data_IF_883010679300
#
_entry.id   IF_883010679300
#
_cell.length_a   1.000
_cell.length_b   1.000
_cell.length_c   1.000
_cell.angle_alpha   90.00
_cell.angle_beta   90.00
_cell.angle_gamma   90.00
#
_symmetry.space_group_name_H-M   'P 1'
#
loop_
_entity.id
_entity.type
_entity.pdbx_description
1 polymer ?
2 non-polymer ?
3 non-polymer ?
4 non-polymer ?
5 water ?
#
# COMPACT_ATOMS: atom_id res chain seq x y z
N UNK A 1 8.64 19.88 11.16
CA UNK A 1 7.53 19.98 10.21
C UNK A 1 7.99 19.70 8.78
N UNK A 2 8.65 18.56 8.57
CA UNK A 2 9.33 18.26 7.33
C UNK A 2 8.70 17.01 6.72
N UNK A 3 8.63 16.96 5.39
CA UNK A 3 8.18 15.79 4.67
C UNK A 3 9.39 15.10 4.07
N UNK A 4 9.54 13.80 4.32
CA UNK A 4 10.61 13.02 3.74
C UNK A 4 10.17 12.39 2.42
N UNK A 5 11.14 12.12 1.54
CA UNK A 5 10.83 11.47 0.27
C UNK A 5 11.95 10.50 -0.04
N UNK A 6 11.61 9.27 -0.40
CA UNK A 6 12.59 8.29 -0.85
C UNK A 6 12.26 7.82 -2.25
N UNK A 7 13.30 7.71 -3.07
CA UNK A 7 13.23 7.24 -4.45
C UNK A 7 14.64 6.82 -4.84
N UNK A 8 14.75 5.69 -5.55
CA UNK A 8 16.04 5.28 -6.07
C UNK A 8 15.84 4.65 -7.42
N UNK A 9 16.51 5.19 -8.44
CA UNK A 9 16.28 4.70 -9.79
C UNK A 9 16.75 3.27 -9.99
N UNK A 10 17.53 2.72 -9.05
CA UNK A 10 17.93 1.32 -9.16
C UNK A 10 16.71 0.40 -9.14
N UNK A 11 15.65 0.79 -8.43
CA UNK A 11 14.43 -0.02 -8.45
C UNK A 11 13.77 -0.12 -9.81
N UNK A 12 14.24 0.62 -10.82
CA UNK A 12 13.79 0.41 -12.19
C UNK A 12 14.38 -0.84 -12.83
N UNK A 13 15.38 -1.47 -12.21
CA UNK A 13 16.08 -2.56 -12.90
C UNK A 13 15.24 -3.82 -12.98
N UNK A 14 14.30 -4.01 -12.04
CA UNK A 14 13.34 -5.10 -12.10
C UNK A 14 12.52 -4.95 -13.37
N UNK A 15 12.53 -5.96 -14.24
CA UNK A 15 11.84 -5.80 -15.52
C UNK A 15 11.33 -7.16 -16.01
N UNK A 16 10.44 -7.11 -17.01
CA UNK A 16 9.88 -8.31 -17.65
C UNK A 16 10.61 -8.56 -18.97
N UNK A 17 11.53 -9.54 -18.95
CA UNK A 17 12.32 -9.92 -20.13
C UNK A 17 11.46 -10.30 -21.32
N UNK A 18 10.28 -10.85 -21.07
CA UNK A 18 9.50 -11.47 -22.12
C UNK A 18 8.40 -10.56 -22.65
N UNK A 19 8.11 -9.46 -21.96
CA UNK A 19 7.00 -8.60 -22.35
C UNK A 19 7.35 -7.23 -21.80
N UNK A 20 8.05 -6.43 -22.61
CA UNK A 20 8.52 -5.14 -22.13
C UNK A 20 7.38 -4.16 -21.94
N UNK A 21 6.15 -4.51 -22.33
CA UNK A 21 4.99 -3.67 -22.14
C UNK A 21 4.11 -4.10 -20.96
N UNK A 22 4.53 -5.12 -20.22
CA UNK A 22 3.84 -5.50 -18.99
C UNK A 22 3.58 -4.27 -18.14
N UNK A 23 2.38 -4.12 -17.56
CA UNK A 23 2.00 -2.83 -16.96
C UNK A 23 2.79 -2.43 -15.72
N UNK A 24 3.48 -3.34 -15.03
CA UNK A 24 4.27 -2.97 -13.84
C UNK A 24 5.65 -2.55 -14.34
N UNK A 25 5.67 -1.33 -14.96
CA UNK A 25 6.79 -0.81 -15.72
C UNK A 25 7.86 -0.19 -14.81
N UNK A 26 9.13 -0.34 -15.17
CA UNK A 26 10.19 0.44 -14.50
C UNK A 26 9.85 1.92 -14.42
N UNK A 27 9.29 2.51 -15.49
CA UNK A 27 9.08 3.95 -15.50
C UNK A 27 7.92 4.39 -14.63
N UNK A 28 7.17 3.47 -14.02
CA UNK A 28 6.20 3.91 -13.01
C UNK A 28 6.86 4.84 -12.01
N UNK A 29 8.02 4.44 -11.47
CA UNK A 29 8.57 5.23 -10.36
C UNK A 29 9.29 6.46 -10.88
N UNK A 30 9.99 6.34 -12.02
CA UNK A 30 10.66 7.53 -12.55
C UNK A 30 9.65 8.58 -13.03
N UNK A 31 8.50 8.16 -13.58
CA UNK A 31 7.48 9.13 -13.95
C UNK A 31 6.94 9.83 -12.72
N UNK A 32 6.72 9.11 -11.62
CA UNK A 32 6.20 9.77 -10.43
C UNK A 32 7.24 10.76 -9.88
N UNK A 33 8.49 10.31 -9.78
CA UNK A 33 9.58 11.16 -9.30
C UNK A 33 9.72 12.40 -10.17
N UNK A 34 9.66 12.23 -11.49
CA UNK A 34 9.77 13.37 -12.40
C UNK A 34 8.65 14.38 -12.16
N UNK A 35 7.43 13.89 -11.98
CA UNK A 35 6.31 14.78 -11.74
C UNK A 35 6.47 15.54 -10.43
N UNK A 36 7.05 14.89 -9.40
CA UNK A 36 7.33 15.62 -8.16
C UNK A 36 8.28 16.77 -8.42
N UNK A 37 9.33 16.52 -9.21
CA UNK A 37 10.28 17.57 -9.58
C UNK A 37 9.56 18.68 -10.32
N UNK A 38 8.74 18.28 -11.28
CA UNK A 38 8.09 19.17 -12.22
C UNK A 38 7.16 20.12 -11.46
N UNK A 39 6.53 19.62 -10.40
CA UNK A 39 5.64 20.41 -9.56
C UNK A 39 6.37 21.08 -8.41
N UNK A 40 7.70 21.03 -8.40
CA UNK A 40 8.54 21.67 -7.36
C UNK A 40 8.19 21.20 -5.96
N UNK A 41 7.80 19.94 -5.85
CA UNK A 41 7.59 19.29 -4.56
C UNK A 41 8.89 18.67 -4.05
N UNK A 42 9.73 18.20 -4.97
CA UNK A 42 10.94 17.48 -4.59
C UNK A 42 11.84 18.37 -3.73
N UNK A 43 12.04 19.62 -4.16
CA UNK A 43 12.93 20.52 -3.42
C UNK A 43 12.37 20.90 -2.05
N UNK A 44 11.09 20.67 -1.81
CA UNK A 44 10.44 20.95 -0.53
C UNK A 44 10.56 19.80 0.44
N UNK A 45 10.96 18.62 -0.02
CA UNK A 45 11.11 17.46 0.83
C UNK A 45 12.55 17.28 1.27
N UNK A 46 12.70 16.57 2.37
CA UNK A 46 13.97 16.00 2.80
C UNK A 46 14.18 14.67 2.15
N UNK A 47 15.24 14.54 1.36
CA UNK A 47 15.51 13.28 0.68
C UNK A 47 16.05 12.24 1.66
N UNK A 48 15.37 11.11 1.73
CA UNK A 48 15.77 10.00 2.60
C UNK A 48 16.46 8.95 1.74
N UNK A 49 17.61 8.44 2.14
CA UNK A 49 18.34 7.50 1.28
C UNK A 49 17.66 6.14 1.27
N UNK A 50 17.66 5.53 0.08
CA UNK A 50 17.24 4.13 -0.04
C UNK A 50 18.32 3.24 0.56
N UNK A 51 17.91 2.04 0.95
CA UNK A 51 18.86 1.03 1.38
C UNK A 51 18.24 -0.33 1.15
N UNK A 52 19.09 -1.35 1.20
CA UNK A 52 18.63 -2.72 1.13
C UNK A 52 18.03 -3.13 2.47
N UNK A 53 16.86 -3.75 2.44
CA UNK A 53 16.45 -4.53 3.58
C UNK A 53 17.44 -5.66 3.81
N UNK A 54 17.69 -5.98 5.08
CA UNK A 54 18.45 -7.18 5.37
C UNK A 54 17.55 -8.41 5.33
N UNK A 55 18.20 -9.56 5.23
CA UNK A 55 17.47 -10.82 5.18
C UNK A 55 16.79 -11.10 6.51
N UNK A 56 17.38 -10.64 7.62
CA UNK A 56 16.75 -10.79 8.92
C UNK A 56 15.53 -9.87 9.06
N UNK A 57 15.58 -8.67 8.46
CA UNK A 57 14.38 -7.82 8.42
C UNK A 57 13.28 -8.47 7.58
N UNK A 58 13.63 -9.08 6.46
CA UNK A 58 12.61 -9.79 5.69
C UNK A 58 11.95 -10.88 6.54
N UNK A 59 12.70 -11.47 7.48
CA UNK A 59 12.15 -12.53 8.30
C UNK A 59 11.16 -12.01 9.33
N UNK A 60 11.04 -10.69 9.49
CA UNK A 60 9.95 -10.12 10.29
C UNK A 60 8.60 -10.65 9.82
N UNK A 61 8.43 -10.83 8.51
CA UNK A 61 7.14 -11.29 7.97
C UNK A 61 7.22 -12.52 7.09
N UNK A 62 8.39 -12.91 6.58
CA UNK A 62 8.47 -13.95 5.58
C UNK A 62 9.28 -15.14 6.08
N UNK A 63 8.94 -16.31 5.55
CA UNK A 63 9.66 -17.54 5.88
C UNK A 63 11.05 -17.54 5.26
N UNK A 64 11.98 -18.24 5.93
CA UNK A 64 13.33 -18.31 5.40
C UNK A 64 13.35 -18.98 4.03
N UNK A 65 12.46 -19.95 3.81
CA UNK A 65 12.37 -20.61 2.50
C UNK A 65 11.96 -19.63 1.41
N UNK A 66 10.91 -18.85 1.66
CA UNK A 66 10.49 -17.86 0.67
C UNK A 66 11.62 -16.89 0.36
N UNK A 67 12.28 -16.39 1.40
CA UNK A 67 13.40 -15.48 1.22
C UNK A 67 14.49 -16.16 0.37
N UNK A 68 14.83 -17.41 0.70
CA UNK A 68 15.88 -18.11 -0.03
C UNK A 68 15.49 -18.35 -1.49
N UNK A 69 14.22 -18.70 -1.75
CA UNK A 69 13.83 -18.96 -3.14
C UNK A 69 13.90 -17.69 -3.97
N UNK A 70 13.35 -16.57 -3.47
CA UNK A 70 13.43 -15.32 -4.23
C UNK A 70 14.88 -14.89 -4.41
N UNK A 71 15.70 -15.07 -3.37
CA UNK A 71 17.10 -14.68 -3.49
C UNK A 71 17.81 -15.53 -4.53
N UNK A 72 17.39 -16.78 -4.71
CA UNK A 72 18.05 -17.65 -5.68
C UNK A 72 17.84 -17.20 -7.12
N UNK A 73 16.82 -16.36 -7.39
CA UNK A 73 16.58 -15.91 -8.75
C UNK A 73 17.64 -14.95 -9.25
N UNK A 74 18.43 -14.41 -8.34
CA UNK A 74 19.44 -13.40 -8.67
C UNK A 74 20.40 -13.88 -9.75
N UNK A 75 20.72 -15.17 -9.76
CA UNK A 75 21.67 -15.74 -10.71
C UNK A 75 21.03 -16.76 -11.64
N UNK A 76 19.71 -16.76 -11.74
CA UNK A 76 19.02 -17.71 -12.60
C UNK A 76 19.10 -17.29 -14.06
N UNK A 77 19.15 -18.30 -14.92
CA UNK A 77 19.09 -18.08 -16.35
C UNK A 77 17.63 -17.80 -16.73
N UNK A 78 17.38 -17.06 -17.82
CA UNK A 78 15.99 -16.83 -18.27
C UNK A 78 15.03 -18.03 -18.18
N UNK A 79 15.41 -19.22 -18.64
CA UNK A 79 14.54 -20.38 -18.54
C UNK A 79 14.07 -20.59 -17.12
N UNK A 80 14.97 -20.46 -16.17
CA UNK A 80 14.63 -20.75 -14.78
C UNK A 80 13.89 -19.58 -14.16
N UNK A 81 14.18 -18.35 -14.59
CA UNK A 81 13.38 -17.22 -14.15
C UNK A 81 11.94 -17.34 -14.60
N UNK A 82 11.73 -17.77 -15.84
CA UNK A 82 10.36 -18.02 -16.31
C UNK A 82 9.67 -19.11 -15.48
N UNK A 83 10.38 -20.21 -15.21
CA UNK A 83 9.78 -21.31 -14.46
C UNK A 83 9.42 -20.90 -13.04
N UNK A 84 10.35 -20.23 -12.35
CA UNK A 84 10.09 -19.80 -10.98
C UNK A 84 8.94 -18.80 -10.93
N UNK A 85 8.97 -17.78 -11.80
CA UNK A 85 7.85 -16.84 -11.86
C UNK A 85 6.51 -17.52 -12.01
N UNK A 86 6.43 -18.53 -12.90
CA UNK A 86 5.18 -19.23 -13.18
C UNK A 86 4.66 -20.07 -12.02
N UNK A 87 5.48 -20.38 -11.03
CA UNK A 87 5.00 -21.05 -9.84
C UNK A 87 4.10 -20.15 -9.00
N UNK A 88 4.08 -18.86 -9.26
CA UNK A 88 3.26 -17.92 -8.52
C UNK A 88 2.13 -17.42 -9.40
N UNK A 89 1.19 -16.72 -8.76
CA UNK A 89 0.09 -16.07 -9.46
C UNK A 89 0.55 -14.67 -9.84
N UNK A 90 0.70 -14.41 -11.14
CA UNK A 90 0.99 -13.08 -11.67
C UNK A 90 2.32 -12.51 -11.15
N UNK A 91 3.40 -13.24 -11.40
CA UNK A 91 4.75 -12.80 -11.07
C UNK A 91 5.64 -12.95 -12.30
N UNK A 92 6.43 -11.90 -12.59
CA UNK A 92 7.57 -12.03 -13.48
C UNK A 92 8.84 -11.68 -12.69
N UNK A 93 9.96 -12.31 -13.05
CA UNK A 93 11.20 -12.16 -12.31
C UNK A 93 12.35 -11.93 -13.30
N UNK A 94 13.22 -10.98 -12.98
CA UNK A 94 14.51 -10.82 -13.63
C UNK A 94 15.61 -10.95 -12.58
N UNK A 95 16.87 -10.85 -13.02
CA UNK A 95 17.97 -11.07 -12.08
C UNK A 95 18.02 -9.96 -11.04
N UNK A 96 17.44 -8.82 -11.35
CA UNK A 96 17.48 -7.66 -10.48
C UNK A 96 16.30 -7.59 -9.53
N UNK A 97 15.32 -8.49 -9.67
CA UNK A 97 14.08 -8.39 -8.92
C UNK A 97 14.31 -8.45 -7.41
N UNK A 98 15.13 -9.40 -6.96
CA UNK A 98 15.38 -9.53 -5.52
C UNK A 98 15.98 -8.24 -4.96
N UNK A 99 17.06 -7.72 -5.58
CA UNK A 99 17.64 -6.43 -5.20
C UNK A 99 16.58 -5.34 -5.10
N UNK A 100 15.75 -5.21 -6.14
CA UNK A 100 14.75 -4.14 -6.16
C UNK A 100 13.75 -4.30 -5.03
N UNK A 101 13.30 -5.54 -4.76
CA UNK A 101 12.39 -5.75 -3.64
C UNK A 101 13.05 -5.43 -2.31
N UNK A 102 14.35 -5.72 -2.17
CA UNK A 102 15.06 -5.31 -0.96
C UNK A 102 15.11 -3.79 -0.84
N UNK A 103 15.35 -3.11 -1.97
CA UNK A 103 15.43 -1.66 -1.95
C UNK A 103 14.08 -1.04 -1.61
N UNK A 104 13.00 -1.57 -2.17
CA UNK A 104 11.67 -1.06 -1.83
C UNK A 104 11.45 -1.12 -0.32
N UNK A 105 11.77 -2.26 0.28
CA UNK A 105 11.50 -2.46 1.71
C UNK A 105 12.43 -1.59 2.56
N UNK A 106 13.73 -1.62 2.27
CA UNK A 106 14.66 -0.83 3.08
C UNK A 106 14.43 0.66 2.97
N UNK A 107 14.03 1.14 1.79
CA UNK A 107 13.63 2.53 1.64
C UNK A 107 12.52 2.89 2.59
N UNK A 108 11.53 2.01 2.71
CA UNK A 108 10.43 2.31 3.62
C UNK A 108 10.86 2.21 5.07
N UNK A 109 11.75 1.27 5.38
CA UNK A 109 12.30 1.22 6.75
C UNK A 109 12.97 2.53 7.10
N UNK A 110 13.81 3.04 6.19
CA UNK A 110 14.49 4.30 6.44
C UNK A 110 13.49 5.44 6.59
N UNK A 111 12.38 5.38 5.85
CA UNK A 111 11.36 6.41 5.97
C UNK A 111 10.62 6.28 7.31
N UNK A 112 10.27 5.06 7.71
CA UNK A 112 9.65 4.88 9.01
C UNK A 112 10.61 5.30 10.13
N UNK A 113 11.90 5.04 9.95
CA UNK A 113 12.89 5.46 10.95
C UNK A 113 12.92 6.98 11.06
N UNK A 114 12.93 7.67 9.92
CA UNK A 114 13.01 9.12 9.93
C UNK A 114 11.81 9.73 10.63
N UNK A 115 10.63 9.15 10.41
CA UNK A 115 9.44 9.61 11.13
C UNK A 115 9.58 9.33 12.63
N UNK A 116 9.91 8.09 13.00
CA UNK A 116 9.89 7.69 14.40
C UNK A 116 11.03 8.30 15.21
N UNK A 117 12.11 8.73 14.56
CA UNK A 117 13.16 9.47 15.26
C UNK A 117 12.92 10.97 15.26
N UNK A 118 11.80 11.42 14.68
CA UNK A 118 11.51 12.84 14.61
C UNK A 118 12.29 13.62 13.58
N UNK A 119 13.05 12.97 12.71
CA UNK A 119 13.76 13.69 11.67
C UNK A 119 12.80 14.29 10.64
N UNK A 120 11.68 13.60 10.38
CA UNK A 120 10.58 14.17 9.60
C UNK A 120 9.26 13.81 10.30
N UNK A 121 8.22 14.53 9.90
CA UNK A 121 6.85 14.33 10.38
C UNK A 121 6.14 13.24 9.58
N UNK A 122 6.31 13.27 8.26
CA UNK A 122 5.65 12.30 7.37
C UNK A 122 6.58 12.03 6.19
N UNK A 123 6.17 11.13 5.28
CA UNK A 123 7.10 10.75 4.22
C UNK A 123 6.37 10.05 3.09
N UNK A 124 6.98 10.07 1.91
CA UNK A 124 6.44 9.36 0.75
C UNK A 124 7.55 8.48 0.17
N UNK A 125 7.17 7.28 -0.27
CA UNK A 125 8.14 6.27 -0.70
C UNK A 125 7.72 5.82 -2.09
N UNK A 126 8.52 6.19 -3.09
CA UNK A 126 8.23 5.90 -4.51
C UNK A 126 9.05 4.66 -4.84
N UNK A 127 8.43 3.49 -4.68
CA UNK A 127 9.14 2.22 -4.71
C UNK A 127 8.41 1.25 -5.64
N UNK A 128 9.19 0.32 -6.19
CA UNK A 128 8.70 -0.87 -6.88
C UNK A 128 9.77 -1.95 -6.72
N UNK A 129 9.39 -3.25 -6.86
CA UNK A 129 8.03 -3.77 -7.09
C UNK A 129 7.17 -3.53 -5.87
N UNK A 130 5.86 -3.67 -6.03
CA UNK A 130 4.95 -3.50 -4.89
C UNK A 130 4.99 -4.65 -3.90
N UNK A 131 4.22 -4.53 -2.82
CA UNK A 131 4.30 -5.48 -1.72
C UNK A 131 3.02 -6.16 -1.23
N UNK A 132 1.83 -5.56 -1.38
CA UNK A 132 0.75 -5.98 -0.50
C UNK A 132 0.12 -7.35 -0.82
N UNK A 133 0.36 -7.94 -2.00
CA UNK A 133 -0.09 -9.31 -2.26
C UNK A 133 0.86 -10.36 -1.72
N UNK A 134 2.08 -9.97 -1.36
CA UNK A 134 3.08 -10.94 -0.90
C UNK A 134 2.67 -11.54 0.45
N UNK A 135 2.74 -12.86 0.53
CA UNK A 135 2.39 -13.60 1.73
C UNK A 135 3.66 -13.98 2.50
N UNK A 136 3.47 -14.44 3.73
CA UNK A 136 4.60 -15.01 4.49
C UNK A 136 5.46 -15.90 3.61
N UNK A 137 4.83 -16.85 2.92
CA UNK A 137 5.54 -17.94 2.28
C UNK A 137 5.45 -17.90 0.76
N UNK A 138 4.99 -16.81 0.14
CA UNK A 138 4.90 -16.84 -1.32
C UNK A 138 4.80 -15.44 -1.91
N UNK A 139 5.25 -15.32 -3.16
CA UNK A 139 5.09 -14.11 -3.97
C UNK A 139 3.74 -14.16 -4.69
N UNK A 140 3.24 -12.98 -5.05
CA UNK A 140 1.93 -12.95 -5.68
C UNK A 140 1.70 -11.58 -6.29
N UNK A 141 1.07 -11.54 -7.44
CA UNK A 141 0.52 -10.29 -7.98
C UNK A 141 1.49 -9.13 -8.07
N UNK A 142 2.64 -9.35 -8.69
CA UNK A 142 3.76 -8.41 -8.89
C UNK A 142 4.55 -8.15 -7.63
N UNK A 143 4.19 -8.75 -6.49
CA UNK A 143 4.84 -8.50 -5.20
C UNK A 143 5.70 -9.67 -4.74
N UNK A 144 6.89 -9.36 -4.24
CA UNK A 144 7.79 -10.39 -3.71
C UNK A 144 7.85 -10.45 -2.20
N UNK A 145 8.05 -9.30 -1.55
CA UNK A 145 8.01 -9.19 -0.10
C UNK A 145 7.03 -8.09 0.26
N UNK A 146 6.42 -8.21 1.44
CA UNK A 146 5.31 -7.32 1.77
C UNK A 146 5.88 -6.08 2.46
N UNK A 147 6.28 -5.13 1.62
CA UNK A 147 6.93 -3.90 2.08
C UNK A 147 6.18 -3.22 3.22
N UNK A 148 4.88 -3.03 3.06
CA UNK A 148 4.14 -2.31 4.09
C UNK A 148 4.05 -3.11 5.37
N UNK A 149 3.76 -4.42 5.28
CA UNK A 149 3.75 -5.27 6.46
C UNK A 149 5.09 -5.24 7.16
N UNK A 150 6.17 -5.43 6.39
CA UNK A 150 7.52 -5.39 6.96
C UNK A 150 7.80 -4.07 7.64
N UNK A 151 7.33 -2.97 7.05
CA UNK A 151 7.56 -1.66 7.67
C UNK A 151 6.83 -1.55 9.00
N UNK A 152 5.59 -2.03 9.07
CA UNK A 152 4.89 -2.06 10.35
C UNK A 152 5.70 -2.83 11.39
N UNK A 153 6.22 -4.03 11.03
CA UNK A 153 7.02 -4.79 11.99
C UNK A 153 8.35 -4.11 12.28
N UNK A 154 8.98 -3.52 11.26
CA UNK A 154 10.23 -2.79 11.50
C UNK A 154 10.00 -1.67 12.50
N UNK A 155 8.92 -0.89 12.31
CA UNK A 155 8.60 0.17 13.26
C UNK A 155 8.45 -0.37 14.67
N UNK A 156 7.75 -1.50 14.83
CA UNK A 156 7.62 -2.09 16.16
C UNK A 156 8.97 -2.54 16.72
N UNK A 157 9.87 -2.96 15.84
CA UNK A 157 11.16 -3.50 16.24
C UNK A 157 12.11 -2.43 16.79
N UNK A 158 11.89 -1.16 16.48
CA UNK A 158 12.73 -0.07 16.99
C UNK A 158 12.00 0.78 18.02
N UNK A 159 10.76 0.43 18.35
CA UNK A 159 10.05 1.08 19.44
C UNK A 159 9.54 0.00 20.39
N UNK A 160 8.28 -0.36 20.28
CA UNK A 160 7.75 -1.43 21.09
C UNK A 160 6.89 -2.34 20.24
N UNK A 161 6.85 -3.62 20.65
CA UNK A 161 6.21 -4.65 19.86
C UNK A 161 4.72 -4.38 19.68
N UNK A 162 4.10 -3.67 20.62
CA UNK A 162 2.69 -3.34 20.57
C UNK A 162 2.40 -1.93 20.05
N UNK A 163 3.40 -1.24 19.48
CA UNK A 163 3.14 0.05 18.82
C UNK A 163 1.95 -0.09 17.88
N UNK A 164 0.96 0.79 18.00
CA UNK A 164 -0.25 0.63 17.21
C UNK A 164 -0.01 1.20 15.82
N UNK A 165 -0.06 0.35 14.81
CA UNK A 165 0.16 0.79 13.44
C UNK A 165 -1.13 0.58 12.67
N UNK A 166 -1.57 1.61 11.98
CA UNK A 166 -2.71 1.52 11.07
C UNK A 166 -2.16 1.42 9.66
N UNK A 167 -2.63 0.42 8.90
CA UNK A 167 -2.31 0.33 7.48
C UNK A 167 -3.60 0.56 6.74
N UNK A 168 -3.66 1.63 5.96
CA UNK A 168 -4.80 1.90 5.08
C UNK A 168 -4.35 1.55 3.68
N UNK A 169 -5.06 0.63 3.05
CA UNK A 169 -4.68 0.05 1.76
C UNK A 169 -5.71 0.48 0.75
N UNK A 170 -5.38 1.50 -0.04
CA UNK A 170 -6.36 2.02 -0.99
C UNK A 170 -6.00 1.66 -2.42
N UNK A 171 -5.00 0.81 -2.62
CA UNK A 171 -4.87 0.10 -3.89
C UNK A 171 -6.22 -0.52 -4.23
N UNK A 172 -6.54 -0.61 -5.52
CA UNK A 172 -7.86 -1.12 -5.91
C UNK A 172 -7.99 -2.63 -5.65
N UNK A 173 -6.88 -3.33 -5.42
CA UNK A 173 -6.90 -4.75 -5.09
C UNK A 173 -6.77 -4.97 -3.60
N UNK A 174 -7.33 -6.07 -3.14
CA UNK A 174 -7.17 -6.46 -1.76
C UNK A 174 -5.72 -6.83 -1.47
N UNK A 175 -5.15 -6.26 -0.40
CA UNK A 175 -3.84 -6.73 0.03
C UNK A 175 -3.94 -8.00 0.85
N UNK A 176 -4.09 -9.13 0.17
CA UNK A 176 -4.28 -10.41 0.86
C UNK A 176 -3.13 -10.73 1.80
N UNK A 177 -1.89 -10.38 1.40
CA UNK A 177 -0.75 -10.73 2.23
C UNK A 177 -0.77 -9.94 3.53
N UNK A 178 -1.08 -8.66 3.43
CA UNK A 178 -1.13 -7.81 4.61
C UNK A 178 -2.20 -8.29 5.57
N UNK A 179 -3.40 -8.54 5.06
CA UNK A 179 -4.48 -9.12 5.89
C UNK A 179 -4.03 -10.37 6.62
N UNK A 180 -3.45 -11.34 5.89
CA UNK A 180 -3.07 -12.61 6.49
C UNK A 180 -1.95 -12.43 7.52
N UNK A 181 -0.94 -11.61 7.19
CA UNK A 181 0.19 -11.44 8.12
C UNK A 181 -0.30 -10.91 9.46
N UNK A 182 -1.29 -10.02 9.45
CA UNK A 182 -1.76 -9.39 10.69
C UNK A 182 -3.10 -9.94 11.17
N UNK A 183 -3.58 -11.05 10.61
CA UNK A 183 -4.98 -11.43 10.86
C UNK A 183 -5.26 -11.69 12.34
N UNK A 184 -4.27 -12.16 13.08
CA UNK A 184 -4.45 -12.44 14.51
C UNK A 184 -3.85 -11.35 15.39
N UNK A 185 -3.56 -10.18 14.83
CA UNK A 185 -2.76 -9.17 15.51
C UNK A 185 -3.67 -7.98 15.82
N UNK A 186 -3.73 -7.62 17.10
CA UNK A 186 -4.45 -6.43 17.50
C UNK A 186 -3.57 -5.18 17.53
N UNK A 187 -2.28 -5.31 17.22
CA UNK A 187 -1.41 -4.14 17.18
C UNK A 187 -1.35 -3.48 15.83
N UNK A 188 -1.80 -4.17 14.80
CA UNK A 188 -1.77 -3.61 13.46
C UNK A 188 -3.19 -3.69 12.92
N UNK A 189 -3.81 -2.53 12.75
CA UNK A 189 -5.15 -2.43 12.17
C UNK A 189 -5.02 -2.35 10.66
N UNK A 190 -5.57 -3.34 9.96
CA UNK A 190 -5.56 -3.33 8.50
C UNK A 190 -6.93 -2.89 7.98
N UNK A 191 -6.96 -1.84 7.19
CA UNK A 191 -8.19 -1.39 6.51
C UNK A 191 -7.93 -1.31 5.02
N UNK A 192 -8.65 -2.11 4.24
CA UNK A 192 -8.50 -2.15 2.79
C UNK A 192 -9.81 -1.74 2.14
N UNK A 193 -9.73 -0.84 1.18
CA UNK A 193 -10.78 -0.62 0.18
C UNK A 193 -10.36 -1.32 -1.10
N UNK A 194 -11.27 -2.05 -1.71
CA UNK A 194 -10.89 -2.81 -2.91
C UNK A 194 -12.10 -3.23 -3.69
N UNK A 195 -11.91 -3.26 -4.99
CA UNK A 195 -12.91 -3.87 -5.83
C UNK A 195 -12.92 -5.37 -5.55
N UNK A 196 -14.13 -5.94 -5.50
CA UNK A 196 -14.32 -7.33 -5.10
C UNK A 196 -15.14 -8.12 -6.11
N UNK A 197 -16.30 -7.56 -6.46
CA UNK A 197 -17.20 -8.19 -7.44
C UNK A 197 -17.46 -9.65 -7.10
N UNK A 198 -17.81 -9.89 -5.83
CA UNK A 198 -18.24 -11.20 -5.36
C UNK A 198 -17.18 -12.26 -5.61
N UNK A 199 -15.89 -11.87 -5.65
CA UNK A 199 -14.82 -12.81 -5.87
C UNK A 199 -14.26 -12.86 -7.28
N UNK A 200 -14.88 -12.15 -8.22
CA UNK A 200 -14.40 -12.16 -9.61
C UNK A 200 -13.19 -11.26 -9.84
N UNK A 201 -12.97 -10.27 -8.97
CA UNK A 201 -11.84 -9.37 -9.12
C UNK A 201 -10.61 -9.95 -8.45
N UNK A 202 -9.46 -9.78 -9.10
CA UNK A 202 -8.19 -10.25 -8.55
C UNK A 202 -8.01 -9.69 -7.13
N UNK A 203 -7.55 -10.50 -6.14
CA UNK A 203 -6.97 -11.86 -6.25
C UNK A 203 -7.99 -13.00 -6.07
N UNK A 204 -9.30 -12.76 -6.26
CA UNK A 204 -10.30 -13.80 -6.48
C UNK A 204 -10.57 -14.68 -5.26
N UNK A 205 -10.47 -14.14 -4.06
CA UNK A 205 -10.68 -14.89 -2.84
C UNK A 205 -11.75 -14.24 -1.98
N UNK A 206 -12.61 -15.07 -1.36
CA UNK A 206 -13.57 -14.52 -0.41
C UNK A 206 -12.91 -13.97 0.86
N UNK A 207 -11.58 -14.16 1.00
CA UNK A 207 -10.85 -13.53 2.10
C UNK A 207 -11.02 -12.03 2.09
N UNK A 208 -11.32 -11.44 0.93
CA UNK A 208 -11.45 -10.00 0.77
C UNK A 208 -12.83 -9.47 1.14
N UNK A 209 -13.74 -10.32 1.61
CA UNK A 209 -15.09 -9.84 1.83
C UNK A 209 -15.24 -9.20 3.21
N UNK A 210 -16.36 -8.47 3.40
CA UNK A 210 -16.52 -7.62 4.59
C UNK A 210 -16.65 -8.40 5.89
N UNK A 211 -16.99 -9.69 5.82
CA UNK A 211 -17.16 -10.47 7.02
C UNK A 211 -15.85 -11.06 7.52
N UNK A 212 -14.72 -10.77 6.87
CA UNK A 212 -13.41 -11.22 7.36
C UNK A 212 -12.90 -10.10 8.26
N UNK A 213 -13.15 -10.23 9.56
CA UNK A 213 -12.98 -9.12 10.50
C UNK A 213 -11.76 -9.31 11.40
N UNK A 214 -11.00 -10.37 11.21
CA UNK A 214 -9.85 -10.71 12.02
C UNK A 214 -10.14 -11.91 12.92
N UNK A 215 -9.06 -12.45 13.51
CA UNK A 215 -9.10 -13.73 14.22
C UNK A 215 -8.49 -13.60 15.60
N UNK A 216 -9.07 -14.33 16.56
CA UNK A 216 -8.49 -14.36 17.90
C UNK A 216 -8.36 -12.98 18.49
N UNK A 217 -7.17 -12.68 19.03
CA UNK A 217 -6.91 -11.36 19.59
C UNK A 217 -7.04 -10.26 18.54
N UNK A 218 -6.90 -10.62 17.26
CA UNK A 218 -7.09 -9.68 16.18
C UNK A 218 -8.52 -9.45 15.73
N UNK A 219 -9.52 -10.02 16.41
CA UNK A 219 -10.88 -9.88 15.92
C UNK A 219 -11.34 -8.45 16.09
N UNK A 220 -11.74 -7.84 14.97
CA UNK A 220 -12.10 -6.44 14.85
C UNK A 220 -11.03 -5.60 14.19
N UNK A 221 -9.81 -6.13 14.04
CA UNK A 221 -8.67 -5.35 13.57
C UNK A 221 -8.35 -5.62 12.11
N UNK A 222 -9.30 -6.18 11.37
CA UNK A 222 -9.22 -6.34 9.93
C UNK A 222 -10.52 -5.80 9.35
N UNK A 223 -10.43 -4.75 8.54
CA UNK A 223 -11.62 -4.09 8.00
C UNK A 223 -11.53 -4.15 6.46
N UNK A 224 -12.35 -5.00 5.83
CA UNK A 224 -12.44 -5.08 4.36
C UNK A 224 -13.64 -4.29 3.88
N UNK A 225 -13.41 -3.34 2.99
CA UNK A 225 -14.46 -2.53 2.37
C UNK A 225 -14.52 -2.96 0.91
N UNK A 226 -15.39 -3.94 0.54
CA UNK A 226 -15.33 -4.51 -0.81
C UNK A 226 -16.35 -3.85 -1.74
N UNK A 227 -15.94 -3.47 -2.94
CA UNK A 227 -16.87 -2.87 -3.90
C UNK A 227 -17.42 -3.92 -4.87
N UNK A 228 -18.70 -3.81 -5.18
CA UNK A 228 -19.33 -4.64 -6.19
C UNK A 228 -20.17 -3.77 -7.10
N UNK A 229 -20.31 -4.20 -8.35
CA UNK A 229 -21.22 -3.53 -9.26
C UNK A 229 -20.58 -2.42 -10.06
N UNK A 230 -19.32 -2.62 -10.46
CA UNK A 230 -18.71 -1.71 -11.43
C UNK A 230 -18.08 -0.46 -10.84
N UNK A 231 -18.08 0.61 -11.63
CA UNK A 231 -17.12 1.68 -11.44
C UNK A 231 -17.48 2.55 -10.22
N UNK A 232 -16.48 2.87 -9.41
CA UNK A 232 -16.56 3.77 -8.27
C UNK A 232 -15.58 4.90 -8.43
N UNK A 233 -15.72 5.93 -7.60
CA UNK A 233 -14.86 7.09 -7.69
C UNK A 233 -14.85 7.88 -6.40
N UNK A 234 -14.58 9.19 -6.52
CA UNK A 234 -14.45 10.03 -5.33
C UNK A 234 -15.64 9.95 -4.39
N UNK A 235 -16.89 9.97 -4.84
CA UNK A 235 -17.97 9.97 -3.83
C UNK A 235 -17.93 8.73 -2.96
N UNK A 236 -17.69 7.58 -3.57
CA UNK A 236 -17.68 6.33 -2.83
C UNK A 236 -16.50 6.25 -1.88
N UNK A 237 -15.33 6.70 -2.32
CA UNK A 237 -14.18 6.68 -1.42
C UNK A 237 -14.35 7.69 -0.29
N UNK A 238 -14.89 8.87 -0.57
CA UNK A 238 -15.06 9.83 0.51
C UNK A 238 -16.10 9.33 1.53
N UNK A 239 -17.16 8.68 1.04
CA UNK A 239 -18.16 8.11 1.94
C UNK A 239 -17.56 6.99 2.79
N UNK A 240 -16.78 6.10 2.16
CA UNK A 240 -16.16 5.03 2.94
C UNK A 240 -15.22 5.59 4.00
N UNK A 241 -14.48 6.64 3.68
CA UNK A 241 -13.62 7.24 4.70
C UNK A 241 -14.43 7.91 5.80
N UNK A 242 -15.56 8.50 5.44
CA UNK A 242 -16.31 9.25 6.45
C UNK A 242 -17.07 8.32 7.39
N UNK A 243 -17.71 7.27 6.85
CA UNK A 243 -18.48 6.35 7.67
C UNK A 243 -17.65 5.24 8.31
N UNK A 244 -16.48 4.90 7.75
CA UNK A 244 -15.77 3.70 8.18
C UNK A 244 -14.32 3.98 8.55
N UNK A 245 -13.50 4.45 7.61
CA UNK A 245 -12.05 4.45 7.83
C UNK A 245 -11.69 5.39 8.96
N UNK A 246 -12.25 6.60 8.94
CA UNK A 246 -11.82 7.60 9.91
C UNK A 246 -12.43 7.35 11.28
N UNK A 247 -13.73 7.01 11.42
CA UNK A 247 -14.24 6.65 12.75
C UNK A 247 -13.49 5.48 13.41
N UNK A 248 -13.19 4.42 12.65
CA UNK A 248 -12.46 3.29 13.20
C UNK A 248 -11.01 3.69 13.54
N UNK A 249 -10.35 4.40 12.62
CA UNK A 249 -8.97 4.79 12.84
C UNK A 249 -8.84 5.68 14.08
N UNK A 250 -9.76 6.64 14.24
CA UNK A 250 -9.69 7.51 15.41
C UNK A 250 -9.85 6.70 16.69
N UNK A 251 -10.78 5.73 16.67
CA UNK A 251 -10.99 4.92 17.86
C UNK A 251 -9.78 4.04 18.16
N UNK A 252 -9.12 3.54 17.09
CA UNK A 252 -7.91 2.76 17.24
C UNK A 252 -6.77 3.62 17.77
N UNK A 253 -6.76 4.90 17.41
CA UNK A 253 -5.71 5.84 17.81
C UNK A 253 -4.30 5.32 17.48
N UNK A 254 -3.97 5.13 16.20
CA UNK A 254 -2.65 4.60 15.85
C UNK A 254 -1.54 5.56 16.23
N UNK A 255 -0.36 4.98 16.46
CA UNK A 255 0.87 5.74 16.68
C UNK A 255 1.66 5.92 15.39
N UNK A 256 1.27 5.24 14.33
CA UNK A 256 1.93 5.36 13.04
C UNK A 256 0.92 4.94 11.99
N UNK A 257 0.84 5.68 10.89
CA UNK A 257 -0.04 5.32 9.77
C UNK A 257 0.83 5.01 8.56
N UNK A 258 0.63 3.82 7.98
CA UNK A 258 1.18 3.45 6.68
C UNK A 258 0.03 3.42 5.69
N UNK A 259 0.24 4.02 4.53
CA UNK A 259 -0.70 3.90 3.41
C UNK A 259 -0.08 2.95 2.39
N UNK A 260 -0.75 1.82 2.18
CA UNK A 260 -0.50 1.00 1.00
C UNK A 260 -1.19 1.72 -0.15
N UNK A 261 -0.43 2.59 -0.79
CA UNK A 261 -0.96 3.59 -1.70
C UNK A 261 -0.76 3.14 -3.14
N UNK A 262 -1.54 2.16 -3.55
CA UNK A 262 -1.64 1.90 -4.98
C UNK A 262 -2.49 2.99 -5.59
N UNK A 263 -2.20 3.34 -6.84
CA UNK A 263 -3.00 4.34 -7.54
C UNK A 263 -3.70 3.73 -8.73
N UNK A 264 -4.13 2.46 -8.58
CA UNK A 264 -4.86 1.82 -9.67
C UNK A 264 -6.37 1.93 -9.51
N UNK A 265 -6.86 2.57 -8.43
CA UNK A 265 -8.25 3.03 -8.46
C UNK A 265 -8.38 4.37 -9.17
N UNK A 266 -7.29 4.88 -9.73
CA UNK A 266 -7.33 6.20 -10.36
C UNK A 266 -8.12 6.19 -11.66
N UNK A 267 -8.80 7.30 -11.91
CA UNK A 267 -9.26 7.63 -13.26
C UNK A 267 -8.16 7.36 -14.26
N UNK A 268 -8.48 6.60 -15.30
CA UNK A 268 -7.52 6.27 -16.33
C UNK A 268 -6.81 4.96 -16.14
N UNK A 269 -6.91 4.34 -14.97
CA UNK A 269 -6.16 3.09 -14.78
C UNK A 269 -6.79 1.98 -15.61
N UNK A 270 -6.01 1.27 -16.44
CA UNK A 270 -6.61 0.21 -17.27
C UNK A 270 -6.99 -1.04 -16.49
N UNK A 271 -6.39 -1.26 -15.31
CA UNK A 271 -6.64 -2.49 -14.56
C UNK A 271 -7.66 -2.32 -13.46
N UNK A 272 -7.82 -1.12 -12.92
CA UNK A 272 -8.76 -0.94 -11.82
C UNK A 272 -10.19 -0.62 -12.22
N UNK A 273 -10.37 0.09 -13.34
CA UNK A 273 -11.71 0.41 -13.78
C UNK A 273 -12.44 1.47 -12.98
N UNK A 274 -11.75 2.19 -12.09
CA UNK A 274 -12.37 3.18 -11.23
C UNK A 274 -11.97 4.58 -11.68
N UNK A 275 -12.50 5.59 -10.99
CA UNK A 275 -12.29 6.98 -11.41
C UNK A 275 -11.97 7.90 -10.24
N UNK A 276 -11.21 7.42 -9.24
CA UNK A 276 -10.73 8.31 -8.18
C UNK A 276 -9.79 9.34 -8.77
N UNK A 277 -9.98 10.60 -8.41
CA UNK A 277 -9.22 11.68 -9.04
C UNK A 277 -8.02 12.05 -8.18
N UNK A 278 -7.04 12.78 -8.76
CA UNK A 278 -5.91 13.25 -7.92
C UNK A 278 -6.39 14.07 -6.74
N UNK A 279 -7.41 14.90 -6.95
CA UNK A 279 -7.99 15.66 -5.85
C UNK A 279 -8.59 14.73 -4.80
N UNK A 280 -9.23 13.65 -5.25
CA UNK A 280 -9.75 12.67 -4.29
C UNK A 280 -8.65 12.07 -3.44
N UNK A 281 -7.57 11.61 -4.08
CA UNK A 281 -6.44 11.10 -3.30
C UNK A 281 -5.88 12.16 -2.37
N UNK A 282 -5.86 13.42 -2.81
CA UNK A 282 -5.41 14.47 -1.90
C UNK A 282 -6.28 14.53 -0.64
N UNK A 283 -7.59 14.44 -0.80
CA UNK A 283 -8.47 14.52 0.38
C UNK A 283 -8.32 13.29 1.27
N UNK A 284 -8.17 12.10 0.69
CA UNK A 284 -7.90 10.92 1.53
C UNK A 284 -6.62 11.11 2.34
N UNK A 285 -5.56 11.66 1.73
CA UNK A 285 -4.31 11.88 2.46
C UNK A 285 -4.51 12.87 3.58
N UNK A 286 -5.20 13.97 3.26
CA UNK A 286 -5.42 15.04 4.22
C UNK A 286 -6.18 14.51 5.44
N UNK A 287 -7.15 13.61 5.20
CA UNK A 287 -7.87 13.02 6.32
C UNK A 287 -6.94 12.18 7.19
N UNK A 288 -6.13 11.33 6.57
CA UNK A 288 -5.24 10.47 7.34
C UNK A 288 -4.21 11.29 8.11
N UNK A 289 -3.90 12.51 7.65
CA UNK A 289 -2.90 13.29 8.36
C UNK A 289 -3.37 13.73 9.75
N UNK A 290 -4.68 13.68 10.01
CA UNK A 290 -5.22 14.00 11.33
C UNK A 290 -4.94 12.93 12.37
N UNK A 291 -4.43 11.77 11.96
CA UNK A 291 -4.14 10.65 12.84
C UNK A 291 -2.67 10.65 13.23
N UNK A 292 -2.39 9.99 14.36
CA UNK A 292 -1.03 9.64 14.78
C UNK A 292 -0.12 10.87 14.83
N UNK A 293 -0.68 12.02 15.20
CA UNK A 293 0.06 13.29 15.25
C UNK A 293 0.70 13.60 13.89
N UNK A 294 0.07 13.15 12.81
CA UNK A 294 0.57 13.34 11.46
C UNK A 294 1.65 12.39 11.00
N UNK A 295 1.93 11.33 11.75
CA UNK A 295 3.02 10.40 11.38
C UNK A 295 2.46 9.44 10.33
N UNK A 296 2.63 9.82 9.07
CA UNK A 296 2.05 9.12 7.92
C UNK A 296 3.15 8.81 6.92
N UNK A 297 3.25 7.55 6.53
CA UNK A 297 4.15 7.11 5.47
C UNK A 297 3.33 6.59 4.31
N UNK A 298 3.46 7.22 3.16
CA UNK A 298 2.73 6.82 1.95
C UNK A 298 3.63 5.93 1.09
N UNK A 299 3.18 4.70 0.82
CA UNK A 299 4.00 3.66 0.15
C UNK A 299 3.34 3.30 -1.18
N UNK A 300 4.04 3.53 -2.28
CA UNK A 300 3.51 3.14 -3.59
C UNK A 300 3.25 1.64 -3.64
N UNK A 301 2.07 1.24 -4.14
CA UNK A 301 1.80 -0.17 -4.40
C UNK A 301 1.59 -0.29 -5.91
N UNK A 302 0.37 -0.58 -6.37
CA UNK A 302 0.07 -0.62 -7.79
C UNK A 302 -0.31 0.74 -8.36
N UNK A 303 -0.86 0.71 -9.58
CA UNK A 303 -1.17 1.91 -10.32
C UNK A 303 -0.41 1.95 -11.63
N UNK A 304 -1.14 1.94 -12.76
CA UNK A 304 -0.54 1.57 -14.04
C UNK A 304 -0.72 2.58 -15.14
N UNK A 305 -1.53 3.63 -14.94
CA UNK A 305 -1.57 4.73 -15.89
C UNK A 305 -0.50 5.73 -15.44
N UNK A 306 0.54 5.89 -16.25
CA UNK A 306 1.69 6.65 -15.79
C UNK A 306 1.33 8.09 -15.43
N UNK A 307 0.51 8.74 -16.25
CA UNK A 307 0.05 10.09 -15.95
C UNK A 307 -0.81 10.13 -14.68
N UNK A 308 -1.74 9.17 -14.56
CA UNK A 308 -2.63 9.12 -13.39
C UNK A 308 -1.85 8.96 -12.11
N UNK A 309 -0.94 7.98 -12.06
CA UNK A 309 -0.23 7.73 -10.82
C UNK A 309 0.71 8.88 -10.50
N UNK A 310 1.28 9.53 -11.52
CA UNK A 310 2.20 10.63 -11.26
C UNK A 310 1.47 11.82 -10.65
N UNK A 311 0.30 12.13 -11.19
CA UNK A 311 -0.47 13.25 -10.68
C UNK A 311 -1.06 12.90 -9.32
N UNK A 312 -1.53 11.66 -9.16
CA UNK A 312 -2.18 11.30 -7.92
C UNK A 312 -1.21 11.25 -6.76
N UNK A 313 -0.06 10.62 -6.97
CA UNK A 313 0.86 10.52 -5.84
C UNK A 313 1.46 11.89 -5.54
N UNK A 314 1.72 12.71 -6.56
CA UNK A 314 2.19 14.07 -6.28
C UNK A 314 1.17 14.85 -5.45
N UNK A 315 -0.13 14.71 -5.75
CA UNK A 315 -1.14 15.40 -4.94
C UNK A 315 -1.08 14.96 -3.49
N UNK A 316 -0.74 13.68 -3.24
CA UNK A 316 -0.60 13.21 -1.87
C UNK A 316 0.59 13.87 -1.16
N UNK A 317 1.72 13.98 -1.85
CA UNK A 317 2.89 14.62 -1.24
C UNK A 317 2.63 16.09 -0.96
N UNK A 318 1.93 16.76 -1.88
CA UNK A 318 1.50 18.14 -1.66
C UNK A 318 0.72 18.27 -0.37
N UNK A 319 -0.15 17.30 -0.09
CA UNK A 319 -0.91 17.34 1.16
C UNK A 319 0.02 17.12 2.35
N UNK A 320 0.94 16.15 2.25
CA UNK A 320 1.86 15.91 3.37
C UNK A 320 2.68 17.17 3.67
N UNK A 321 2.98 17.96 2.65
CA UNK A 321 3.76 19.19 2.83
C UNK A 321 2.97 20.31 3.47
N UNK A 322 1.65 20.12 3.66
CA UNK A 322 0.81 21.10 4.29
C UNK A 322 0.02 21.98 3.36
N UNK A 323 0.04 21.73 2.04
CA UNK A 323 -0.73 22.52 1.10
C UNK A 323 -2.22 22.32 1.34
N UNK A 324 -3.00 23.34 1.02
CA UNK A 324 -4.43 23.29 1.24
C UNK A 324 -5.08 22.29 0.29
N UNK A 325 -5.98 21.46 0.78
CA UNK A 325 -6.64 20.48 -0.09
C UNK A 325 -7.37 21.17 -1.24
N UNK A 326 -7.34 20.58 -2.43
CA UNK A 326 -8.08 21.16 -3.56
C UNK A 326 -9.58 20.99 -3.40
N UNK A 327 -10.32 21.73 -4.22
CA UNK A 327 -11.78 21.59 -4.30
C UNK A 327 -12.17 20.18 -4.69
N UNK A 332 -22.27 12.25 -7.76
CA UNK A 332 -21.94 12.56 -6.38
C UNK A 332 -22.85 11.82 -5.37
N UNK A 333 -24.12 11.58 -5.70
CA UNK A 333 -24.83 10.50 -5.00
C UNK A 333 -24.08 9.20 -5.17
N UNK A 334 -24.03 8.41 -4.09
CA UNK A 334 -23.33 7.13 -4.13
C UNK A 334 -24.03 6.16 -5.06
N UNK A 335 -23.27 5.33 -5.75
CA UNK A 335 -23.89 4.17 -6.38
C UNK A 335 -24.52 3.29 -5.32
N UNK A 336 -25.67 2.70 -5.67
CA UNK A 336 -26.45 1.95 -4.69
C UNK A 336 -25.63 0.81 -4.09
N UNK A 337 -24.85 0.11 -4.91
CA UNK A 337 -24.10 -1.01 -4.40
C UNK A 337 -23.00 -0.55 -3.44
N UNK A 338 -22.50 0.67 -3.61
CA UNK A 338 -21.53 1.21 -2.64
C UNK A 338 -22.18 1.47 -1.29
N UNK A 339 -23.44 1.95 -1.28
CA UNK A 339 -24.14 2.10 -0.01
C UNK A 339 -24.32 0.75 0.67
N UNK A 340 -24.65 -0.28 -0.13
CA UNK A 340 -24.82 -1.63 0.38
C UNK A 340 -23.51 -2.11 0.99
N UNK A 341 -22.39 -1.84 0.31
CA UNK A 341 -21.09 -2.28 0.81
C UNK A 341 -20.75 -1.61 2.13
N UNK A 342 -20.89 -0.29 2.18
CA UNK A 342 -20.58 0.45 3.39
C UNK A 342 -21.47 -0.04 4.53
N UNK A 343 -22.76 -0.29 4.26
CA UNK A 343 -23.62 -0.75 5.35
C UNK A 343 -23.28 -2.16 5.79
N UNK A 344 -22.85 -3.02 4.84
CA UNK A 344 -22.40 -4.36 5.22
C UNK A 344 -21.19 -4.28 6.15
N UNK A 345 -20.24 -3.39 5.85
CA UNK A 345 -19.06 -3.28 6.72
C UNK A 345 -19.46 -2.72 8.09
N UNK A 346 -20.32 -1.69 8.09
CA UNK A 346 -20.82 -1.12 9.35
C UNK A 346 -21.42 -2.21 10.24
N UNK A 347 -22.25 -3.07 9.68
CA UNK A 347 -22.86 -4.13 10.50
C UNK A 347 -21.83 -5.14 10.98
N UNK A 348 -20.84 -5.45 10.13
CA UNK A 348 -19.78 -6.39 10.51
C UNK A 348 -18.94 -5.85 11.66
N UNK A 349 -18.71 -4.55 11.70
CA UNK A 349 -17.74 -3.99 12.63
C UNK A 349 -18.33 -3.22 13.80
N UNK A 350 -19.62 -2.92 13.78
CA UNK A 350 -20.23 -2.34 14.97
C UNK A 350 -20.03 -3.18 16.23
N UNK A 351 -19.91 -4.50 16.20
CA UNK A 351 -19.62 -5.22 17.45
C UNK A 351 -18.28 -4.82 18.06
N UNK A 352 -17.33 -4.33 17.25
CA UNK A 352 -15.98 -4.10 17.73
C UNK A 352 -15.63 -2.65 17.94
N UNK A 353 -16.31 -1.73 17.25
CA UNK A 353 -15.97 -0.32 17.25
C UNK A 353 -17.19 0.50 17.68
N UNK A 354 -17.10 1.16 18.83
CA UNK A 354 -18.25 1.90 19.34
C UNK A 354 -18.62 3.05 18.41
N UNK A 355 -17.65 3.60 17.68
CA UNK A 355 -17.92 4.73 16.80
C UNK A 355 -18.86 4.38 15.65
N UNK A 356 -19.13 3.10 15.41
CA UNK A 356 -20.03 2.71 14.35
C UNK A 356 -21.44 2.48 14.85
N UNK A 357 -21.66 2.55 16.16
CA UNK A 357 -22.99 2.32 16.69
C UNK A 357 -23.84 3.58 16.64
X LIG B 1 -4.92 -9.60 -13.57
X LIG B 1 -2.44 -9.44 -12.73
X LIG B 1 -2.77 -6.98 -12.03
X LIG B 1 -2.19 -6.25 -9.80
X LIG B 1 -1.79 -7.53 -9.44
X LIG B 1 -0.86 -9.61 -16.60
X LIG B 1 -0.78 -11.79 -17.62
X LIG B 1 -2.09 -12.04 -17.23
X LIG B 1 -2.80 -11.07 -16.52
X LIG B 1 -2.17 -9.87 -16.23
X LIG B 1 -5.01 -11.07 -13.16
X LIG B 1 -5.69 -8.71 -12.58
X LIG B 1 -2.36 -8.27 -11.68
X LIG B 1 -2.69 -5.94 -11.07
X LIG B 1 -2.17 -5.12 -8.74
X LIG B 1 -1.87 -8.57 -10.40
X LIG B 1 -0.17 -10.57 -17.30
X LIG B 1 -0.09 -12.75 -18.33
X LIG B 1 -2.72 -13.22 -17.52
X LIG B 1 -4.07 -11.26 -16.12
X LIG B 1 1.11 -10.28 -17.66
X LIG B 1 -3.53 -9.16 -13.74
X LIG B 1 -2.32 -5.54 -7.35
X LIG B 1 -2.34 -4.65 -6.25
X LIG B 1 -2.09 -3.98 -9.04
X LIG B 1 -4.13 -7.90 -15.98
X LIG B 1 -2.06 -7.50 -15.17
X LIG B 1 -3.03 -8.58 -15.28
X LIG C 1 -3.42 -3.11 -7.31
X LIG D 1 -6.75 -2.26 -0.95
X LIG E 1 -5.08 -7.00 12.13
#
# INVERSE_FOLDING_TARGET
>A
PITGLVYDQRMMLHHNMWDSHHPELPQRISRIFSRHEELRLLSRCHRIPARLATEEELALCHSSKHISIIKSSEHMKPRDLNRLGDEYNSIFISNESYTCALLAAGSCFNSAQAILTGQVRNAVAIVRPPGHHAEKDTACGFCFFNTAALTARYAQSITRESLRVLIVDWDVHHGNGTQHIFEEDDSVLYISLHRYEDGAFFPNSEDANYDKVGLGKGRGYNVNIPWNGGKMGDPEYMAAFHHLVMPIAREFAPELVLVSAGFDAARGDPLGGFQVTPEGYAHLTHQLMSLAAGRVLIILEGGYNLTSISESMSMCTSMLLGDSPPSLDHLTPLKTSATVSINNVLRAHAPFWSSLR
>B hetero
1 O2L C10 C13 C15 C17 C22 C26 C02 C03 C05 C07 C11 C12 C14 C16 C18 C23 C27 F01 F04 F06 F28 N09 N19 O20 O21 O24 O25 S08
>C hetero
1 ZN ZN
>D hetero
1 K K
>E hetero
1 K K
#
